data_IF_037967852297
#
_entry.id   IF_037967852297
#
_cell.length_a   1.000
_cell.length_b   1.000
_cell.length_c   1.000
_cell.angle_alpha   90.00
_cell.angle_beta   90.00
_cell.angle_gamma   90.00
#
_symmetry.space_group_name_H-M   'P 1'
#
loop_
_entity.id
_entity.type
_entity.pdbx_description
1 polymer ?
#
# COMPACT_ATOMS: atom_id res chain seq x y z
N UNK A 1 42.83 4.05 -24.07
CA UNK A 1 43.80 3.15 -24.02
C UNK A 1 44.30 2.54 -22.95
N UNK A 2 44.17 1.04 -22.88
CA UNK A 2 44.83 0.44 -22.13
C UNK A 2 44.22 0.82 -20.73
N UNK A 3 43.62 -0.44 -19.65
CA UNK A 3 43.47 -1.41 -19.36
C UNK A 3 42.29 -2.31 -19.22
N UNK A 4 41.27 -2.16 -20.22
CA UNK A 4 40.70 -4.01 -19.70
C UNK A 4 41.39 -5.11 -19.75
N UNK A 5 42.05 -5.02 -18.92
CA UNK A 5 42.44 -6.66 -18.76
C UNK A 5 43.03 -6.97 -17.26
N UNK A 6 41.97 -7.35 -16.58
CA UNK A 6 42.42 -7.71 -14.85
C UNK A 6 40.53 -8.38 -14.35
N UNK A 7 39.77 -8.50 -15.53
CA UNK A 7 38.49 -9.07 -15.12
C UNK A 7 38.23 -10.56 -15.25
N UNK A 8 39.18 -11.18 -16.89
CA UNK A 8 38.84 -11.91 -16.92
C UNK A 8 39.19 -13.38 -16.84
N UNK A 9 40.45 -13.54 -15.81
CA UNK A 9 40.74 -14.59 -14.87
C UNK A 9 40.57 -15.55 -13.64
N UNK A 10 39.00 -14.78 -13.27
CA UNK A 10 38.15 -15.24 -12.63
C UNK A 10 37.25 -16.31 -12.84
N UNK A 11 36.71 -16.13 -13.76
CA UNK A 11 35.63 -16.97 -14.51
C UNK A 11 35.94 -17.92 -15.22
N UNK A 12 37.22 -19.18 -15.19
CA UNK A 12 37.45 -20.34 -15.73
C UNK A 12 37.75 -21.54 -14.86
N UNK A 13 37.98 -20.88 -13.74
CA UNK A 13 38.32 -21.81 -12.92
C UNK A 13 36.63 -23.30 -12.24
N UNK A 14 35.95 -22.34 -12.15
CA UNK A 14 34.29 -23.11 -11.53
C UNK A 14 33.44 -24.17 -12.31
N UNK A 15 34.18 -24.23 -13.49
CA UNK A 15 33.57 -24.72 -14.80
C UNK A 15 34.28 -26.22 -15.32
N UNK A 16 35.40 -26.40 -14.74
CA UNK A 16 35.85 -27.56 -14.96
C UNK A 16 36.24 -28.80 -13.74
N UNK A 17 35.14 -28.52 -13.09
CA UNK A 17 34.54 -29.25 -11.90
C UNK A 17 33.40 -30.53 -11.91
N UNK A 18 32.53 -30.58 -13.21
CA UNK A 18 31.35 -30.32 -13.52
C UNK A 18 31.58 -31.71 -14.18
N UNK A 19 32.38 -31.92 -15.04
CA UNK A 19 32.34 -32.98 -16.36
C UNK A 19 33.22 -34.05 -16.42
N UNK A 20 33.65 -34.53 -15.19
CA UNK A 20 34.41 -35.73 -15.13
C UNK A 20 33.94 -36.94 -13.83
N UNK A 21 32.55 -36.97 -13.66
CA UNK A 21 31.77 -38.08 -13.51
C UNK A 21 30.98 -38.52 -14.24
N UNK A 22 31.08 -38.68 -15.48
CA UNK A 22 30.62 -39.61 -16.71
C UNK A 22 31.62 -40.37 -17.46
N UNK A 23 31.29 -41.54 -16.90
CA UNK A 23 31.78 -42.42 -17.53
C UNK A 23 32.64 -43.48 -16.63
N UNK A 24 32.03 -44.06 -15.58
CA UNK A 24 31.98 -46.12 -15.90
C UNK A 24 31.31 -46.32 -15.15
N UNK A 25 30.52 -47.30 -15.37
CA UNK A 25 29.58 -48.86 -14.96
C UNK A 25 28.09 -48.90 -15.57
N UNK A 26 28.83 -49.43 -16.60
CA UNK A 26 27.78 -50.59 -17.34
C UNK A 26 28.34 -51.70 -16.59
N UNK A 27 26.86 -52.59 -16.25
CA UNK A 27 26.55 -53.74 -15.96
C UNK A 27 26.44 -54.56 -14.46
N UNK A 28 24.77 -54.38 -13.83
CA UNK A 28 24.31 -55.45 -13.32
C UNK A 28 22.71 -55.24 -13.15
N UNK A 29 22.47 -56.39 -12.95
CA UNK A 29 21.16 -56.64 -13.76
C UNK A 29 19.78 -56.43 -12.96
N UNK A 30 18.88 -55.81 -13.91
CA UNK A 30 17.16 -55.11 -13.35
C UNK A 30 16.47 -55.98 -12.64
N UNK A 31 16.88 -56.27 -11.27
CA UNK A 31 15.22 -56.82 -10.25
C UNK A 31 14.55 -56.12 -10.43
N UNK A 32 13.38 -56.45 -10.68
CA UNK A 32 11.44 -56.09 -10.61
C UNK A 32 11.56 -56.56 -9.12
N UNK A 33 11.86 -55.79 -8.04
CA UNK A 33 10.93 -55.60 -6.93
C UNK A 33 9.27 -54.80 -7.06
N UNK A 34 8.38 -55.08 -7.40
CA UNK A 34 6.93 -55.01 -7.09
C UNK A 34 6.91 -55.12 -5.82
N UNK A 35 6.68 -54.33 -4.90
CA UNK A 35 6.17 -53.96 -3.78
C UNK A 35 4.70 -53.27 -3.75
N UNK A 36 3.83 -54.81 -3.92
CA UNK A 36 2.02 -54.51 -3.52
C UNK A 36 2.04 -53.76 -1.72
N UNK A 37 1.97 -52.88 -1.58
CA UNK A 37 0.75 -52.37 -0.44
C UNK A 37 -0.34 -52.16 -1.27
N UNK A 38 -1.12 -53.15 -0.54
CA UNK A 38 -2.63 -52.89 -0.41
C UNK A 38 -3.31 -52.32 0.31
N UNK A 39 -3.58 -50.77 0.23
CA UNK A 39 -4.02 -50.15 0.87
C UNK A 39 -5.93 -50.39 0.15
N UNK A 40 -6.39 -50.89 1.25
CA UNK A 40 -8.04 -50.86 1.24
C UNK A 40 -8.49 -49.45 0.77
N UNK A 41 -9.32 -48.91 -0.04
CA UNK A 41 -9.62 -47.61 -0.09
C UNK A 41 -11.03 -48.11 -0.03
N UNK A 42 -11.53 -48.01 1.66
CA UNK A 42 -12.98 -48.49 1.81
C UNK A 42 -14.14 -47.44 0.82
N UNK A 43 -14.42 -47.74 0.07
CA UNK A 43 -15.38 -46.86 -0.09
C UNK A 43 -16.30 -46.10 0.58
N UNK A 44 -15.93 -45.07 0.96
CA UNK A 44 -16.74 -44.12 1.81
C UNK A 44 -17.74 -43.52 0.61
N UNK A 45 -19.14 -44.13 0.10
CA UNK A 45 -20.09 -43.09 -0.48
C UNK A 45 -20.16 -41.82 0.45
N UNK A 46 -19.61 -41.28 0.05
CA UNK A 46 -20.26 -39.68 0.55
C UNK A 46 -21.15 -39.39 -0.50
N UNK A 47 -22.67 -39.48 0.10
CA UNK A 47 -24.33 -39.18 -0.64
C UNK A 47 -23.70 -37.60 -0.07
N UNK A 48 -23.43 -37.12 -1.08
CA UNK A 48 -23.46 -35.37 -1.41
C UNK A 48 -24.95 -35.20 -0.83
N UNK A 49 -25.55 -34.68 0.31
CA UNK A 49 -26.69 -34.35 0.66
C UNK A 49 -27.00 -32.75 0.00
N UNK A 50 -27.25 -32.11 -0.76
CA UNK A 50 -27.62 -31.22 -0.81
C UNK A 50 -28.22 -30.24 -0.23
N UNK A 51 -27.64 -29.89 1.00
CA UNK A 51 -27.50 -28.57 1.67
C UNK A 51 -26.27 -28.01 1.68
N UNK A 52 -26.89 -26.97 0.54
CA UNK A 52 -26.05 -25.54 0.99
C UNK A 52 -25.85 -24.84 1.78
N UNK A 53 -24.58 -25.00 2.59
CA UNK A 53 -24.14 -24.30 3.65
C UNK A 53 -23.13 -23.22 2.74
N UNK A 54 -24.24 -22.22 2.84
CA UNK A 54 -23.46 -20.93 2.52
C UNK A 54 -22.24 -20.67 3.34
N UNK A 55 -20.72 -21.16 2.96
CA UNK A 55 -19.88 -21.09 3.83
C UNK A 55 -19.51 -19.47 3.26
N UNK A 56 -20.28 -18.47 3.52
CA UNK A 56 -19.63 -17.45 3.71
C UNK A 56 -18.86 -17.02 4.57
N UNK A 57 -17.69 -17.06 3.73
CA UNK A 57 -16.48 -16.76 4.05
C UNK A 57 -16.59 -15.21 4.98
N UNK A 58 -17.20 -14.88 6.60
CA UNK A 58 -17.08 -13.73 7.14
C UNK A 58 -15.83 -13.23 6.79
N UNK A 59 -15.26 -12.41 6.12
CA UNK A 59 -14.11 -11.79 6.40
C UNK A 59 -13.87 -10.64 7.49
N UNK A 60 -14.39 -11.22 8.69
CA UNK A 60 -14.06 -10.55 10.23
C UNK A 60 -13.15 -9.41 10.07
N UNK A 61 -13.69 -8.26 10.42
CA UNK A 61 -12.67 -7.43 10.32
C UNK A 61 -12.01 -7.29 11.30
N UNK A 62 -10.50 -7.46 11.60
CA UNK A 62 -10.22 -7.96 12.91
C UNK A 62 -9.42 -6.91 13.54
N UNK A 63 -9.74 -5.26 13.36
CA UNK A 63 -9.94 -4.62 14.55
C UNK A 63 -11.58 -4.86 15.38
N UNK A 64 -11.83 -4.41 16.55
CA UNK A 64 -12.99 -4.85 17.15
C UNK A 64 -13.93 -3.26 16.98
N UNK A 65 -15.27 -3.48 17.52
CA UNK A 65 -15.79 -2.02 17.25
C UNK A 65 -15.32 -0.95 18.25
N UNK A 66 -15.49 0.16 18.01
CA UNK A 66 -14.89 1.42 18.70
C UNK A 66 -15.46 1.59 20.30
N UNK A 67 -16.41 0.30 21.30
CA UNK A 67 -16.47 0.02 22.14
C UNK A 67 -15.52 -0.21 23.06
N UNK A 68 -15.56 -1.60 22.10
CA UNK A 68 -13.83 -2.31 22.48
C UNK A 68 -12.82 -1.91 22.67
N UNK A 69 -12.43 -0.94 21.74
CA UNK A 69 -11.24 -0.14 21.50
C UNK A 69 -11.18 0.93 22.06
N UNK A 70 -12.01 1.35 22.97
CA UNK A 70 -12.28 2.75 23.79
C UNK A 70 -12.05 1.93 25.00
N UNK A 71 -12.50 0.53 25.38
CA UNK A 71 -11.78 0.38 26.58
C UNK A 71 -10.87 -0.15 26.53
N UNK A 72 -9.74 -0.75 25.73
CA UNK A 72 -8.38 -1.35 25.61
C UNK A 72 -6.90 0.01 26.33
N UNK A 73 -6.37 -0.88 26.96
CA UNK A 73 -5.17 0.21 27.51
C UNK A 73 -4.74 0.70 26.27
N UNK A 74 -3.65 1.53 26.45
CA UNK A 74 -2.28 1.93 25.51
C UNK A 74 -1.48 0.98 25.16
N UNK A 75 -1.05 0.03 25.62
CA UNK A 75 -0.27 -1.43 25.56
C UNK A 75 -1.04 -2.39 24.42
N UNK A 76 -2.50 -2.28 25.08
CA UNK A 76 -3.35 -3.50 23.99
C UNK A 76 -3.59 -2.59 22.94
N UNK A 77 -3.79 -1.28 22.44
CA UNK A 77 -3.88 -0.52 21.21
C UNK A 77 -2.62 -0.70 20.50
N UNK A 78 -1.90 -0.49 21.06
CA UNK A 78 0.19 -0.73 20.43
C UNK A 78 0.17 -1.29 20.00
N UNK A 79 0.28 -2.65 20.19
CA UNK A 79 0.22 -4.21 19.46
C UNK A 79 -1.11 -4.56 18.69
N UNK A 80 -2.25 -4.02 19.17
CA UNK A 80 -3.16 -4.02 18.14
C UNK A 80 -2.94 -3.38 16.74
N UNK A 81 -2.64 -2.09 16.44
CA UNK A 81 -2.33 -1.29 15.63
C UNK A 81 -1.15 -2.31 14.60
N UNK A 82 0.41 -2.35 15.85
CA UNK A 82 1.33 -2.24 14.75
C UNK A 82 0.94 -3.59 14.09
N UNK A 83 0.57 -4.62 14.98
CA UNK A 83 0.28 -6.04 14.23
C UNK A 83 -0.69 -5.86 12.70
N UNK A 84 -1.92 -5.22 13.38
CA UNK A 84 -2.76 -5.26 12.16
C UNK A 84 -2.27 -4.13 10.85
N UNK A 85 -1.68 -3.25 11.08
CA UNK A 85 -1.13 -2.42 9.89
C UNK A 85 -0.15 -2.82 9.10
N UNK A 86 0.68 -3.71 9.75
CA UNK A 86 1.81 -4.72 9.34
C UNK A 86 1.37 -5.81 8.41
N UNK A 87 0.40 -6.04 9.08
CA UNK A 87 -0.21 -7.63 8.21
C UNK A 87 -0.73 -7.25 6.67
N UNK A 88 -0.51 -8.55 5.78
CA UNK A 88 -1.00 -8.44 4.51
C UNK A 88 -2.18 -9.44 4.67
N UNK A 89 -3.22 -8.19 3.81
CA UNK A 89 -4.49 -8.55 3.66
C UNK A 89 -4.95 -9.40 2.12
N UNK A 90 -4.23 -8.71 1.40
CA UNK A 90 -4.35 -9.04 0.06
C UNK A 90 -3.38 -9.28 -0.97
N UNK A 91 -3.30 -10.63 -1.68
CA UNK A 91 -1.88 -11.11 -2.47
C UNK A 91 -1.82 -9.83 -3.61
N UNK A 92 -0.39 -9.51 -4.27
CA UNK A 92 -0.25 -8.79 -5.03
C UNK A 92 0.97 -9.27 -5.34
N UNK A 93 1.01 -10.26 -6.46
CA UNK A 93 1.87 -10.62 -7.28
C UNK A 93 3.23 -10.02 -7.97
N UNK A 94 2.45 -9.25 -8.69
CA UNK A 94 3.38 -7.86 -9.53
C UNK A 94 3.20 -6.63 -8.81
N UNK A 95 4.37 -6.41 -7.82
CA UNK A 95 4.31 -5.32 -6.96
C UNK A 95 5.81 -4.18 -7.84
N UNK A 96 5.49 -2.81 -8.25
CA UNK A 96 6.47 -2.19 -9.10
C UNK A 96 6.53 -1.06 -8.09
N UNK A 97 7.62 -0.62 -7.98
CA UNK A 97 8.05 0.87 -7.21
C UNK A 97 7.88 1.78 -8.18
N UNK A 98 6.81 2.47 -7.83
CA UNK A 98 6.91 4.22 -8.33
C UNK A 98 8.05 5.45 -7.83
N UNK A 99 8.44 5.56 -8.85
CA UNK A 99 9.40 6.80 -8.30
C UNK A 99 10.92 6.06 -7.70
N UNK A 100 11.54 6.98 -6.91
CA UNK A 100 12.78 6.92 -6.51
C UNK A 100 12.88 5.44 -5.66
N UNK A 101 13.96 4.90 -5.51
CA UNK A 101 14.11 3.22 -4.54
C UNK A 101 14.21 3.86 -2.98
N UNK A 102 14.21 4.80 -2.65
CA UNK A 102 14.03 5.34 -1.31
C UNK A 102 12.87 6.26 -0.93
N UNK A 103 12.70 7.27 -0.37
CA UNK A 103 12.08 7.94 0.21
C UNK A 103 11.66 8.80 -1.30
N UNK A 104 10.29 9.14 -1.92
CA UNK A 104 9.58 9.49 -2.50
C UNK A 104 8.94 8.48 -3.64
N UNK A 105 9.36 7.56 -3.44
CA UNK A 105 8.80 5.97 -4.05
C UNK A 105 7.81 5.75 -3.40
N UNK A 106 6.56 4.86 -4.03
CA UNK A 106 5.44 4.42 -3.78
C UNK A 106 4.82 3.03 -4.28
N UNK A 107 4.72 1.89 -3.43
CA UNK A 107 4.21 0.46 -4.13
C UNK A 107 2.82 1.18 -5.02
N UNK A 108 3.11 0.48 -6.27
CA UNK A 108 2.32 -0.10 -7.29
C UNK A 108 2.06 -1.19 -7.31
N UNK A 109 0.41 -2.34 -7.01
CA UNK A 109 -0.11 -3.11 -7.45
C UNK A 109 -0.40 -3.27 -8.97
N UNK A 110 -0.06 -3.90 -9.52
CA UNK A 110 -0.06 -4.40 -10.70
C UNK A 110 -0.92 -6.00 -11.60
N UNK A 111 -1.03 -6.44 -10.54
CA UNK A 111 -2.31 -7.50 -10.67
C UNK A 111 -3.79 -7.09 -11.70
N UNK A 112 -3.81 -8.17 -12.36
CA UNK A 112 -4.93 -7.14 -13.41
C UNK A 112 -5.88 -6.39 -12.95
N UNK A 113 -6.48 -7.42 -11.45
CA UNK A 113 -7.77 -6.95 -10.94
C UNK A 113 -7.50 -5.16 -10.25
N UNK A 114 -6.50 -5.16 -10.14
CA UNK A 114 -5.84 -3.78 -9.51
C UNK A 114 -5.23 -2.76 -10.15
N UNK A 115 -4.98 -3.30 -11.41
CA UNK A 115 -4.31 -2.39 -11.98
C UNK A 115 -4.71 -1.26 -12.58
N UNK A 116 -4.20 0.10 -12.41
CA UNK A 116 -4.68 1.23 -12.98
C UNK A 116 -4.85 0.79 -14.41
N UNK A 117 -6.24 1.58 -15.51
CA UNK A 117 -6.25 1.13 -16.29
C UNK A 117 -5.01 2.16 -17.58
N UNK A 118 -3.98 1.15 -17.49
CA UNK A 118 -2.98 1.96 -18.41
C UNK A 118 -3.52 3.01 -19.66
N UNK A 119 -2.98 4.18 -19.93
CA UNK A 119 -2.90 5.18 -20.64
C UNK A 119 -3.94 5.79 -20.56
N UNK A 120 -5.25 5.38 -19.90
CA UNK A 120 -6.39 6.05 -19.68
C UNK A 120 -6.80 5.62 -17.67
N UNK A 121 -5.50 6.16 -17.23
CA UNK A 121 -5.91 6.53 -15.80
C UNK A 121 -5.52 7.81 -14.70
N UNK A 122 -6.66 7.84 -14.18
CA UNK A 122 -6.61 9.26 -13.38
C UNK A 122 -5.13 8.92 -11.59
N UNK A 123 -4.87 9.89 -11.19
CA UNK A 123 -3.80 9.57 -10.17
C UNK A 123 -4.26 10.89 -9.01
N UNK A 124 -5.02 10.66 -8.06
CA UNK A 124 -4.48 12.38 -7.05
C UNK A 124 -3.03 11.57 -6.29
N UNK A 125 -2.16 12.61 -5.98
CA UNK A 125 -1.02 12.83 -5.31
C UNK A 125 -0.87 14.02 -4.48
N UNK A 126 -1.07 13.76 -3.03
CA UNK A 126 -0.66 15.02 -2.19
C UNK A 126 0.25 14.45 -1.37
N UNK A 127 0.83 15.99 -1.02
CA UNK A 127 2.42 16.03 -0.44
C UNK A 127 3.17 15.51 -1.11
N UNK A 128 3.83 16.66 -1.95
CA UNK A 128 4.75 16.46 -3.25
C UNK A 128 5.73 16.66 -2.41
N UNK A 129 5.89 17.88 -1.43
CA UNK A 129 7.38 18.35 -1.13
C UNK A 129 8.70 18.41 -1.63
N UNK A 130 8.61 18.89 -3.42
CA UNK A 130 9.21 18.99 -4.59
C UNK A 130 9.69 17.72 -5.23
N UNK A 131 8.89 16.67 -4.43
CA UNK A 131 9.68 14.81 -5.19
C UNK A 131 8.23 14.99 -6.08
N UNK A 132 8.49 14.88 -6.77
CA UNK A 132 7.54 14.63 -8.10
C UNK A 132 7.83 13.04 -8.84
N UNK A 133 8.62 12.44 -7.92
CA UNK A 133 9.39 10.77 -8.92
C UNK A 133 8.04 10.05 -8.90
N UNK A 134 7.49 9.72 -7.94
CA UNK A 134 5.99 8.86 -8.19
C UNK A 134 5.49 9.37 -9.27
N UNK A 135 5.01 10.82 -9.43
CA UNK A 135 3.99 11.58 -10.50
C UNK A 135 4.98 11.34 -11.65
N UNK A 136 5.86 11.34 -12.05
CA UNK A 136 6.13 11.23 -13.36
C UNK A 136 6.62 9.57 -13.46
N UNK A 137 6.62 8.89 -12.37
CA UNK A 137 6.52 7.67 -12.99
C UNK A 137 5.12 7.26 -13.55
N UNK A 138 3.92 7.44 -12.44
CA UNK A 138 2.50 7.43 -13.06
C UNK A 138 2.32 7.92 -14.30
N UNK A 139 2.99 9.19 -14.39
CA UNK A 139 2.60 9.86 -16.13
C UNK A 139 3.54 8.69 -16.96
N UNK A 140 4.41 8.48 -17.41
CA UNK A 140 5.36 7.38 -17.42
C UNK A 140 4.50 5.64 -17.70
N UNK A 141 3.87 5.98 -16.53
CA UNK A 141 2.72 4.35 -16.85
C UNK A 141 1.35 4.41 -17.67
N UNK A 142 1.53 5.98 -17.84
CA UNK A 142 0.13 6.17 -19.09
C UNK A 142 -1.25 7.16 -18.24
N UNK A 143 -0.84 7.77 -16.57
CA UNK A 143 -1.95 8.30 -16.37
C UNK A 143 -2.03 9.90 -16.67
N UNK A 144 -2.83 10.34 -16.32
CA UNK A 144 -3.03 11.85 -15.98
C UNK A 144 -2.43 11.42 -14.86
N UNK A 145 -2.17 12.63 -13.91
CA UNK A 145 -1.41 12.97 -13.01
C UNK A 145 -2.15 14.32 -11.87
N UNK A 146 -2.58 14.46 -11.00
CA UNK A 146 -2.65 15.63 -10.19
C UNK A 146 -1.81 15.46 -9.13
N UNK A 147 -1.19 16.47 -8.94
CA UNK A 147 0.04 16.42 -7.55
C UNK A 147 -0.78 17.99 -6.84
N UNK A 148 -0.92 17.70 -5.48
CA UNK A 148 -1.22 18.52 -4.92
C UNK A 148 -0.24 18.64 -3.53
N UNK A 149 -0.17 20.01 -3.60
CA UNK A 149 0.93 20.22 -2.50
C UNK A 149 0.77 22.15 -2.24
N UNK A 150 0.14 22.36 -1.03
CA UNK A 150 0.06 24.08 -0.75
C UNK A 150 1.51 24.43 0.05
N UNK A 151 2.30 23.55 0.56
CA UNK A 151 3.46 24.16 1.55
C UNK A 151 4.53 24.00 0.52
N UNK A 152 4.32 24.35 -1.46
CA UNK A 152 5.38 24.79 -2.41
C UNK A 152 5.49 25.68 -2.47
N UNK A 153 5.58 26.57 -1.66
CA UNK A 153 5.10 28.07 -1.58
C UNK A 153 5.86 29.14 -2.82
N UNK A 154 6.58 28.24 -3.32
CA UNK A 154 7.23 29.02 -4.89
C UNK A 154 6.81 29.01 -5.93
N UNK A 155 6.07 28.11 -6.24
CA UNK A 155 4.68 26.99 -7.20
C UNK A 155 3.36 27.60 -7.20
N UNK A 156 2.89 27.99 -8.16
CA UNK A 156 1.64 28.34 -8.04
C UNK A 156 1.70 26.99 -9.36
N UNK A 157 -0.24 26.82 -9.70
CA UNK A 157 -0.64 25.66 -10.17
C UNK A 157 0.76 25.89 -11.92
N UNK A 158 0.58 24.53 -12.14
CA UNK A 158 1.25 24.65 -13.60
C UNK A 158 0.83 23.33 -14.11
N UNK A 159 1.68 23.36 -14.95
CA UNK A 159 1.66 22.33 -15.76
C UNK A 159 3.07 21.37 -15.57
N UNK A 160 3.31 20.07 -15.11
CA UNK A 160 5.07 19.90 -14.83
C UNK A 160 5.53 19.40 -16.00
N UNK A 161 5.00 18.53 -16.55
CA UNK A 161 4.72 17.80 -17.73
C UNK A 161 3.99 17.62 -18.99
N UNK A 162 3.54 16.03 -19.41
CA UNK A 162 2.66 16.02 -20.28
C UNK A 162 1.40 15.93 -19.64
N UNK A 163 1.23 15.13 -18.69
CA UNK A 163 -0.32 14.85 -17.73
C UNK A 163 0.18 14.90 -16.72
N UNK A 164 1.16 15.40 -16.00
CA UNK A 164 1.11 15.68 -14.19
C UNK A 164 1.34 17.15 -14.37
N UNK A 165 -0.51 17.57 -13.51
CA UNK A 165 -1.04 19.14 -13.60
C UNK A 165 -0.46 19.01 -11.50
N UNK A 166 0.32 20.37 -10.86
CA UNK A 166 0.48 20.74 -9.94
C UNK A 166 -0.50 21.50 -9.82
N UNK A 167 -0.77 21.20 -8.78
CA UNK A 167 -1.95 22.74 -7.84
C UNK A 167 -1.23 22.77 -6.77
N UNK A 168 -1.13 24.04 -6.42
CA UNK A 168 -0.74 24.70 -4.76
C UNK A 168 -1.98 24.91 -3.75
N UNK A 169 -2.45 23.73 -3.68
CA UNK A 169 -3.65 23.63 -2.89
C UNK A 169 -3.69 22.05 -2.01
N UNK A 170 -3.94 22.04 -0.48
CA UNK A 170 -3.69 20.76 0.34
C UNK A 170 -5.23 20.53 0.36
N UNK A 171 -4.95 18.85 0.98
CA UNK A 171 -6.31 18.09 1.15
C UNK A 171 -6.61 18.68 3.19
N UNK A 172 -7.74 18.51 3.07
CA UNK A 172 -8.40 18.31 4.56
C UNK A 172 -9.93 17.94 4.77
N UNK A 173 -10.01 17.31 6.00
CA UNK A 173 -11.75 16.72 6.25
C UNK A 173 -12.99 18.12 5.77
N UNK A 174 -12.38 19.29 5.75
CA UNK A 174 -12.98 19.85 5.10
C UNK A 174 -12.47 21.53 4.53
N UNK A 175 -13.22 21.78 3.61
CA UNK A 175 -13.16 23.02 2.72
C UNK A 175 -12.43 24.52 3.92
N UNK A 176 -10.81 24.65 3.91
CA UNK A 176 -10.61 25.58 4.50
C UNK A 176 -9.54 26.52 4.17
N UNK A 177 -9.68 27.67 4.61
CA UNK A 177 -8.25 28.21 4.58
C UNK A 177 -7.50 28.42 5.98
N UNK A 178 -6.13 28.18 6.12
CA UNK A 178 -5.24 28.07 6.76
C UNK A 178 -3.90 29.12 6.65
N UNK A 179 -3.49 29.69 7.85
CA UNK A 179 -2.34 30.23 7.96
C UNK A 179 -2.54 32.07 8.16
N UNK A 180 -1.72 33.22 7.34
CA UNK A 180 -1.53 34.35 7.58
C UNK A 180 -1.38 35.08 6.29
N UNK A 181 -0.96 36.45 6.51
CA UNK A 181 -0.70 37.35 5.32
C UNK A 181 1.08 37.02 4.46
N UNK A 182 1.66 36.33 5.76
CA UNK A 182 2.80 35.68 4.68
C UNK A 182 3.25 34.06 4.32
N UNK A 183 2.12 33.12 4.58
CA UNK A 183 1.88 32.06 4.48
C UNK A 183 0.40 31.41 4.14
N UNK A 184 -0.49 31.49 3.11
CA UNK A 184 -1.92 31.09 3.23
C UNK A 184 -2.11 30.04 2.89
N UNK A 185 -2.74 28.97 3.40
CA UNK A 185 -2.94 27.36 2.44
C UNK A 185 -4.36 27.73 2.25
N UNK A 186 -4.57 26.98 1.35
CA UNK A 186 -6.22 26.29 0.73
C UNK A 186 -6.43 25.28 0.61
N UNK A 187 -7.13 24.81 1.38
CA UNK A 187 -7.44 23.21 1.99
C UNK A 187 -8.34 22.83 1.53
N UNK A 188 -9.14 21.93 0.41
CA UNK A 188 -10.22 21.31 0.14
C UNK A 188 -10.49 19.67 0.71
N UNK A 189 -11.60 19.13 0.49
CA UNK A 189 -11.68 17.76 0.56
C UNK A 189 -11.82 17.15 -0.80
N UNK A 190 -11.26 15.82 -0.50
CA UNK A 190 -11.03 15.38 -2.10
C UNK A 190 -12.58 15.30 -2.79
N UNK A 191 -13.74 15.14 -2.14
CA UNK A 191 -14.73 15.65 -3.29
C UNK A 191 -14.77 16.83 -3.64
N UNK A 192 -14.28 17.67 -3.26
CA UNK A 192 -14.08 19.28 -3.68
C UNK A 192 -13.25 19.52 -4.21
N UNK A 193 -12.41 18.54 -4.33
CA UNK A 193 -10.90 18.63 -5.32
C UNK A 193 -11.46 18.07 -6.86
N UNK A 194 -12.34 16.76 -6.95
CA UNK A 194 -12.57 16.22 -7.77
C UNK A 194 -14.25 16.98 -8.71
N UNK A 195 -14.89 17.71 -7.65
CA UNK A 195 -15.89 18.60 -8.35
C UNK A 195 -14.93 19.58 -9.40
N UNK A 196 -14.02 20.46 -8.54
CA UNK A 196 -13.18 21.44 -9.67
C UNK A 196 -12.62 21.03 -10.80
N UNK A 197 -12.21 19.86 -10.61
CA UNK A 197 -11.36 19.28 -11.94
C UNK A 197 -12.57 18.71 -12.60
N UNK A 198 -13.76 18.39 -12.43
CA UNK A 198 -14.38 17.35 -12.85
C UNK A 198 -14.20 16.45 -13.18
N UNK A 199 -14.08 15.62 -12.40
CA UNK A 199 -13.59 14.19 -11.90
C UNK A 199 -14.36 13.55 -11.13
N UNK A 200 -15.35 14.28 -10.86
CA UNK A 200 -17.00 13.29 -9.65
C UNK A 200 -17.28 11.43 -10.36
N UNK A 201 -17.32 11.04 -9.52
CA UNK A 201 -17.62 9.83 -10.01
C UNK A 201 -18.29 9.14 -11.40
N UNK A 202 -19.20 10.55 -11.99
CA UNK A 202 -19.86 10.12 -13.24
C UNK A 202 -18.93 10.49 -14.23
N UNK A 203 -18.05 11.11 -13.88
CA UNK A 203 -17.67 12.24 -14.86
C UNK A 203 -16.41 11.52 -15.23
N UNK A 204 -15.52 10.89 -14.01
CA UNK A 204 -13.99 10.38 -14.26
C UNK A 204 -13.88 9.41 -13.09
N UNK A 205 -13.31 8.04 -13.58
CA UNK A 205 -12.88 7.30 -12.30
C UNK A 205 -11.49 7.73 -12.11
N UNK A 206 -11.19 8.06 -10.32
CA UNK A 206 -9.91 7.55 -9.91
C UNK A 206 -9.18 6.62 -9.72
N UNK A 207 -8.03 6.06 -10.54
CA UNK A 207 -7.92 4.57 -10.54
C UNK A 207 -6.78 4.62 -8.73
N UNK A 208 -5.91 5.51 -8.89
CA UNK A 208 -4.79 5.34 -7.69
C UNK A 208 -5.27 7.07 -6.59
N UNK A 209 -5.08 6.94 -5.85
CA UNK A 209 -4.89 8.13 -4.45
C UNK A 209 -3.62 7.91 -3.57
N UNK A 210 -2.81 8.79 -3.55
CA UNK A 210 -1.61 8.25 -2.81
C UNK A 210 -1.74 9.59 -1.53
N UNK A 211 -1.54 9.45 -0.34
CA UNK A 211 -1.54 10.71 0.72
C UNK A 211 -0.50 10.92 1.22
N UNK A 212 -0.01 11.64 1.17
CA UNK A 212 1.59 11.68 2.62
C UNK A 212 1.22 13.47 2.84
N UNK A 213 0.71 13.81 3.46
CA UNK A 213 0.65 15.40 4.13
C UNK A 213 0.99 15.67 5.55
N UNK A 214 1.36 15.39 6.07
CA UNK A 214 1.88 15.58 7.33
C UNK A 214 0.88 16.23 8.64
N UNK A 215 -0.02 14.89 8.87
CA UNK A 215 -1.17 14.95 9.59
C UNK A 215 -2.45 15.76 9.08
N UNK A 216 -2.87 15.50 8.07
CA UNK A 216 -4.05 15.56 7.28
C UNK A 216 -4.50 14.74 7.08
N UNK A 217 -4.13 13.27 7.09
CA UNK A 217 -4.61 12.56 6.42
C UNK A 217 -5.69 11.92 6.77
N UNK A 218 -5.74 11.77 8.41
CA UNK A 218 -6.85 10.69 9.58
C UNK A 218 -7.87 11.72 8.87
N UNK A 219 -8.59 13.44 8.84
CA UNK A 219 -9.53 13.91 8.48
C UNK A 219 -9.72 13.85 6.64
N UNK A 220 -8.44 13.80 5.99
CA UNK A 220 -8.97 13.90 5.04
C UNK A 220 -10.20 12.83 4.38
N UNK A 221 -9.04 11.33 4.48
CA UNK A 221 -9.91 10.12 4.67
C UNK A 221 -11.14 9.90 5.15
N UNK A 222 -10.82 9.96 6.27
CA UNK A 222 -12.12 9.85 7.30
C UNK A 222 -13.49 10.36 6.29
N UNK A 223 -13.07 12.24 5.88
CA UNK A 223 -14.40 12.59 5.27
C UNK A 223 -14.63 11.77 3.95
N UNK A 224 -13.22 11.37 3.28
CA UNK A 224 -13.63 10.87 1.68
C UNK A 224 -13.96 9.36 1.83
N UNK A 225 -13.47 8.39 2.60
CA UNK A 225 -14.42 7.25 3.02
C UNK A 225 -16.47 7.55 3.18
N UNK A 226 -16.55 8.50 4.46
CA UNK A 226 -17.82 8.62 4.55
C UNK A 226 -18.83 9.53 3.21
N UNK A 227 -18.05 10.02 2.59
CA UNK A 227 -19.31 11.10 1.40
C UNK A 227 -19.03 10.20 0.23
N UNK A 228 -18.28 9.04 -0.08
CA UNK A 228 -18.06 8.38 -1.16
C UNK A 228 -17.18 8.26 -2.12
N UNK A 229 -16.29 9.34 -1.71
CA UNK A 229 -15.31 10.16 -3.23
C UNK A 229 -14.23 9.04 -3.47
N UNK A 230 -14.04 7.94 -2.47
CA UNK A 230 -13.52 6.91 -2.93
C UNK A 230 -13.87 5.39 -3.37
N UNK A 231 -14.97 5.79 -3.89
CA UNK A 231 -15.43 4.21 -3.72
C UNK A 231 -15.38 4.32 -5.05
N UNK A 232 -14.71 4.72 -6.10
CA UNK A 232 -14.51 4.60 -7.60
C UNK A 232 -12.66 3.62 -7.57
N UNK A 233 -11.79 4.35 -6.47
CA UNK A 233 -10.47 4.29 -6.30
C UNK A 233 -10.28 2.60 -6.85
N UNK A 234 -9.52 2.17 -7.46
CA UNK A 234 -8.69 0.69 -7.23
C UNK A 234 -7.66 0.86 -6.38
N UNK A 235 -6.87 1.77 -6.08
CA UNK A 235 -5.41 1.73 -4.73
C UNK A 235 -5.40 3.35 -4.60
N UNK A 236 -5.41 2.95 -2.99
CA UNK A 236 -5.47 3.88 -1.80
C UNK A 236 -3.69 4.03 -1.10
N UNK A 237 -3.15 4.55 -1.88
CA UNK A 237 -1.70 4.50 -0.91
C UNK A 237 -1.70 5.67 0.19
N UNK A 238 -1.15 5.56 1.36
CA UNK A 238 -1.55 6.47 2.31
C UNK A 238 -0.18 6.49 3.43
N UNK A 239 0.48 7.82 3.91
CA UNK A 239 1.57 7.83 4.86
C UNK A 239 0.09 7.66 6.34
N UNK A 240 0.33 6.91 7.20
CA UNK A 240 -0.32 6.81 8.85
C UNK A 240 0.80 8.12 9.37
N UNK A 241 0.39 9.11 10.18
CA UNK A 241 0.76 10.00 10.75
C UNK A 241 0.31 9.92 12.77
N UNK A 242 0.84 8.71 13.04
CA UNK A 242 0.01 8.79 14.67
C UNK A 242 0.28 9.65 15.41
N UNK A 243 1.20 10.38 15.35
CA UNK A 243 1.71 11.62 16.22
C UNK A 243 2.93 12.32 15.60
N UNK A 244 2.74 13.21 15.03
CA UNK A 244 4.10 14.48 14.47
C UNK A 244 5.36 14.79 15.25
N UNK A 245 4.54 14.66 16.68
CA UNK A 245 5.18 15.11 18.07
C UNK A 245 5.42 14.41 19.03
N UNK A 246 6.28 13.63 19.71
CA UNK A 246 6.39 13.28 20.87
C UNK A 246 5.50 11.74 20.73
N UNK A 247 5.86 11.04 21.37
CA UNK A 247 4.53 9.36 21.39
C UNK A 247 3.34 9.36 21.06
N UNK A 248 2.81 8.45 20.88
CA UNK A 248 0.85 8.11 20.06
C UNK A 248 0.77 8.06 21.70
N UNK A 249 -0.83 8.73 21.56
CA UNK A 249 -1.80 8.43 22.92
C UNK A 249 -2.53 7.75 22.36
N UNK A 250 -3.47 7.37 23.42
CA UNK A 250 -4.37 6.16 23.15
C UNK A 250 -5.23 6.91 22.50
N UNK A 251 -5.64 8.19 22.58
CA UNK A 251 -6.64 8.30 21.03
C UNK A 251 -5.92 8.69 19.87
N UNK A 252 -4.62 8.88 19.82
CA UNK A 252 -4.05 8.78 18.30
C UNK A 252 -4.32 7.39 17.42
N UNK A 253 -3.87 6.01 18.24
CA UNK A 253 -4.05 4.61 18.08
C UNK A 253 -5.84 4.69 17.54
N UNK A 254 -6.50 4.71 19.01
CA UNK A 254 -7.91 5.13 18.59
C UNK A 254 -8.52 5.57 17.36
N UNK A 255 -8.28 6.78 16.94
CA UNK A 255 -8.25 7.66 16.04
C UNK A 255 -7.83 6.25 14.41
N UNK A 256 -7.04 6.20 14.46
CA UNK A 256 -6.03 5.32 13.03
C UNK A 256 -6.60 4.24 12.90
N UNK A 257 -7.12 3.34 14.60
CA UNK A 257 -7.61 1.93 14.13
C UNK A 257 -9.11 1.97 13.87
N UNK A 258 -9.83 3.43 14.20
CA UNK A 258 -11.11 3.33 13.50
C UNK A 258 -10.78 3.96 11.49
N UNK A 259 -10.31 4.95 11.37
CA UNK A 259 -10.01 4.67 9.93
C UNK A 259 -9.69 3.50 9.40
N UNK A 260 -8.69 2.66 9.37
CA UNK A 260 -8.48 1.41 9.25
C UNK A 260 -9.36 0.69 8.78
N UNK A 261 -10.56 0.60 10.12
CA UNK A 261 -11.59 -0.04 10.67
C UNK A 261 -12.75 0.05 8.86
N UNK A 262 -12.95 1.37 9.05
CA UNK A 262 -13.75 2.08 7.84
C UNK A 262 -13.13 1.49 6.22
N UNK A 263 -11.54 1.75 6.07
CA UNK A 263 -11.01 1.91 4.93
C UNK A 263 -10.78 0.08 4.97
N UNK A 264 -11.00 -0.72 5.39
CA UNK A 264 -11.32 -2.37 5.43
C UNK A 264 -13.20 -2.72 5.00
N UNK A 265 -13.57 -1.52 5.55
CA UNK A 265 -15.42 -1.86 5.58
C UNK A 265 -15.18 -1.39 4.25
N UNK A 266 -15.05 -0.54 3.63
CA UNK A 266 -15.12 -0.22 2.18
C UNK A 266 -14.28 -0.98 1.57
N UNK A 267 -14.02 -2.10 1.74
CA UNK A 267 -13.19 -3.06 0.20
C UNK A 267 -11.96 -3.09 0.39
N UNK A 268 -10.93 -2.14 1.11
CA UNK A 268 -9.88 -1.97 0.79
C UNK A 268 -9.05 -2.85 1.74
N UNK A 269 -7.65 -3.72 0.91
CA UNK A 269 -7.18 -4.52 1.58
C UNK A 269 -5.32 -4.22 1.23
N UNK A 270 -4.92 -4.01 2.85
CA UNK A 270 -3.54 -3.61 2.55
C UNK A 270 -2.90 -5.26 1.89
N UNK A 271 -1.89 -4.80 0.80
CA UNK A 271 -1.04 -6.11 0.34
C UNK A 271 0.50 -5.44 0.77
N UNK A 272 0.58 -4.17 0.74
CA UNK A 272 2.25 -4.24 1.68
C UNK A 272 1.97 -2.77 2.47
N UNK A 273 2.67 -2.68 3.28
CA UNK A 273 3.20 -1.88 4.73
C UNK A 273 4.70 -1.43 4.40
N UNK A 274 5.49 -0.18 4.92
CA UNK A 274 6.81 -0.13 4.83
C UNK A 274 6.44 0.47 6.28
N UNK A 275 7.45 0.60 7.29
CA UNK A 275 7.52 0.78 8.23
C UNK A 275 8.53 1.84 8.48
N UNK A 276 8.39 3.36 8.42
CA UNK A 276 9.24 4.57 8.28
C UNK A 276 10.14 5.02 9.69
N UNK A 277 11.33 4.07 9.70
CA UNK A 277 12.07 3.95 10.34
C UNK A 277 12.64 5.20 10.70
N UNK A 278 12.66 6.53 10.54
CA UNK A 278 13.36 7.21 11.15
C UNK A 278 12.24 7.62 12.22
N UNK A 279 11.07 7.05 12.60
CA UNK A 279 9.75 7.78 13.61
C UNK A 279 9.84 6.90 14.58
N UNK A 280 10.93 6.11 14.70
CA UNK A 280 11.30 5.14 15.86
C UNK A 280 10.93 5.59 17.34
N UNK A 281 10.03 5.19 18.42
CA UNK A 281 9.59 5.53 19.48
C UNK A 281 9.89 4.41 20.53
N UNK A 282 10.18 4.57 22.19
CA UNK A 282 10.14 4.21 22.75
C UNK A 282 8.59 4.12 23.52
N UNK A 283 7.79 2.96 23.32
CA UNK A 283 6.56 2.99 24.31
C UNK A 283 6.82 3.31 25.87
N UNK A 284 6.21 4.22 26.70
CA UNK A 284 5.88 4.49 27.55
C UNK A 284 5.51 3.71 28.65
N UNK A 285 4.65 2.57 28.28
CA UNK A 285 4.20 1.46 29.08
C UNK A 285 5.06 0.22 29.70
N UNK A 286 6.02 0.30 28.52
CA UNK A 286 7.36 -1.50 28.65
C UNK A 286 8.27 -1.11 27.92
N UNK A 287 8.45 -0.23 27.23
CA UNK A 287 9.49 0.61 27.19
C UNK A 287 10.24 -0.21 25.51
N UNK A 288 8.99 -0.84 24.78
CA UNK A 288 8.94 -1.89 23.41
C UNK A 288 9.09 -0.61 22.28
N UNK A 289 10.10 -1.22 21.56
CA UNK A 289 10.33 -0.34 20.19
C UNK A 289 9.48 -0.28 19.74
N UNK A 290 8.17 0.92 18.59
CA UNK A 290 7.78 0.82 17.86
C UNK A 290 7.93 2.14 16.67
N UNK A 291 6.93 1.97 15.50
CA UNK A 291 6.99 2.71 14.35
C UNK A 291 6.29 4.49 14.73
N UNK A 292 6.19 5.34 14.49
CA UNK A 292 4.57 5.96 14.46
C UNK A 292 4.38 6.16 13.10
N UNK A 293 5.23 6.21 12.30
CA UNK A 293 4.69 6.22 10.50
C UNK A 293 4.70 4.99 9.71
N UNK A 294 3.89 4.74 8.56
CA UNK A 294 3.86 3.65 7.66
C UNK A 294 3.05 4.04 6.36
N UNK A 295 4.33 3.56 5.37
CA UNK A 295 3.25 3.96 4.02
C UNK A 295 2.65 2.79 3.50
N UNK A 296 1.36 2.53 3.79
CA UNK A 296 0.02 1.73 3.32
C UNK A 296 -0.33 1.66 2.37
N UNK A 297 -0.04 0.81 1.38
CA UNK A 297 -0.37 0.45 0.29
C UNK A 297 -1.57 -0.47 -0.03
N UNK A 298 -2.57 -0.60 -0.16
CA UNK A 298 -4.03 -1.03 -0.45
C UNK A 298 -4.61 -1.14 -1.68
N UNK A 299 -4.95 -2.14 -1.94
CA UNK A 299 -5.74 -2.38 -3.07
C UNK A 299 -7.28 -2.63 -3.24
N UNK A 300 -8.21 -2.19 -3.66
CA UNK A 300 -9.75 -2.30 -3.29
C UNK A 300 -10.24 -3.89 -3.76
N UNK A 301 -11.01 -4.89 -2.98
CA UNK A 301 -11.30 -6.14 -3.32
C UNK A 301 -12.42 -6.22 -3.56
N UNK A 302 -13.40 -5.34 -3.23
CA UNK A 302 -14.58 -5.51 -2.88
C UNK A 302 -15.22 -4.08 -3.48
#
# INVERSE_FOLDING_TARGET
>A
MLSRRLLHLRLLIVIAAGFLLLLSWSTLPAHNLTLRSTLEIKNLSLSFSPYSRNLTFHFQNLIPEEDVLNSMNLSELEVLYQRYITSTQALCNKVTRMGNIEDGGWELCEDPLYAPIKDNCLVYSYGINYDFSFDDAMEKYGCEVHSFDPSMNNYKDYLRNQRVHFHSVGVAGVDKTIGNDSSTWYLYTIASHRRRLHHELSERRLDVLKIDVEGYELEALMTALDDGSLDDIRQLIFETHLNITGYPLKKNYFQYLTLLRKIYARGFRIHTTHRNMFTVFQSPVDGKEFVKCHEVHTVKAF
#
